data_IF_488842307472
#
_entry.id   IF_488842307472
#
_cell.length_a   1.000
_cell.length_b   1.000
_cell.length_c   1.000
_cell.angle_alpha   90.00
_cell.angle_beta   90.00
_cell.angle_gamma   90.00
#
_symmetry.space_group_name_H-M   'P 1'
#
loop_
_entity.id
_entity.type
_entity.pdbx_description
1 polymer ?
#
# COMPACT_ATOMS: atom_id res chain seq x y z
N UNK A 1 58.38 -63.55 -4.15
CA UNK A 1 57.22 -62.89 -3.15
C UNK A 1 58.05 -61.16 -3.03
N UNK A 2 56.76 -60.28 -3.74
CA UNK A 2 58.06 -58.59 -3.84
C UNK A 2 58.02 -58.18 -2.28
N UNK A 3 58.39 -58.07 -1.35
CA UNK A 3 58.25 -57.22 -0.35
C UNK A 3 58.78 -55.71 -0.36
N UNK A 4 57.84 -55.01 -1.75
CA UNK A 4 58.64 -53.44 -1.81
C UNK A 4 57.14 -52.67 -2.59
N UNK A 5 56.46 -53.30 -2.13
CA UNK A 5 54.81 -52.55 -2.14
C UNK A 5 54.22 -51.69 -0.99
N UNK A 6 55.05 -51.37 0.16
CA UNK A 6 54.65 -51.71 1.22
C UNK A 6 55.30 -50.02 1.90
N UNK A 7 55.52 -49.18 1.14
CA UNK A 7 56.32 -47.70 1.41
C UNK A 7 55.47 -46.64 2.55
N UNK A 8 55.42 -46.36 3.63
CA UNK A 8 54.41 -45.61 4.34
C UNK A 8 54.63 -44.31 3.64
N UNK A 9 55.53 -43.80 3.41
CA UNK A 9 55.86 -42.27 2.43
C UNK A 9 54.90 -42.49 1.06
N UNK A 10 53.99 -43.37 0.31
CA UNK A 10 53.45 -44.02 -0.65
C UNK A 10 51.60 -43.91 0.10
N UNK A 11 51.98 -44.44 1.12
CA UNK A 11 50.63 -44.21 1.95
C UNK A 11 50.34 -43.08 2.40
N UNK A 12 51.11 -42.08 2.98
CA UNK A 12 50.99 -41.02 3.10
C UNK A 12 50.71 -40.14 1.79
N UNK A 13 51.43 -39.66 0.82
CA UNK A 13 50.64 -39.39 -0.43
C UNK A 13 49.79 -39.41 -0.79
N UNK A 14 49.32 -40.94 -0.67
CA UNK A 14 48.43 -41.14 -1.47
C UNK A 14 46.84 -40.67 -0.33
N UNK A 15 46.83 -40.91 1.29
CA UNK A 15 46.15 -40.17 2.30
C UNK A 15 45.98 -38.61 1.82
N UNK A 16 46.83 -38.04 1.55
CA UNK A 16 47.00 -36.59 1.11
C UNK A 16 46.47 -36.03 -0.02
N UNK A 17 46.66 -37.34 -1.38
CA UNK A 17 45.36 -36.85 -2.34
C UNK A 17 44.24 -37.07 -1.99
N UNK A 18 44.09 -38.19 -1.19
CA UNK A 18 42.87 -38.31 -0.83
C UNK A 18 42.12 -36.91 -0.11
N UNK A 19 42.51 -36.36 0.65
CA UNK A 19 41.98 -35.37 1.79
C UNK A 19 41.95 -33.99 0.65
N UNK A 20 42.96 -33.75 -0.75
CA UNK A 20 42.57 -33.31 -1.93
C UNK A 20 41.62 -33.20 -2.30
N UNK A 21 41.26 -34.41 -3.14
CA UNK A 21 39.69 -34.74 -3.70
C UNK A 21 38.93 -34.48 -3.14
N UNK A 22 38.66 -35.13 -2.09
CA UNK A 22 37.69 -34.60 -0.86
C UNK A 22 37.26 -33.38 -0.34
N UNK A 23 38.61 -32.42 -0.43
CA UNK A 23 38.39 -30.99 -0.40
C UNK A 23 37.46 -30.18 -1.60
N UNK A 24 37.96 -30.85 -2.73
CA UNK A 24 37.49 -29.84 -3.98
C UNK A 24 36.15 -30.49 -4.45
N UNK A 25 35.91 -31.94 -4.21
CA UNK A 25 34.17 -32.24 -4.10
C UNK A 25 33.26 -31.82 -2.86
N UNK A 26 33.68 -31.61 -2.04
CA UNK A 26 32.89 -30.32 -0.68
C UNK A 26 33.26 -28.97 -1.71
N UNK A 27 33.90 -28.53 -2.12
CA UNK A 27 33.94 -27.16 -2.89
C UNK A 27 32.67 -27.11 -3.75
N UNK A 28 32.90 -28.48 -5.02
CA UNK A 28 32.19 -28.54 -6.09
C UNK A 28 30.86 -28.33 -5.47
N UNK A 29 30.42 -29.32 -4.43
CA UNK A 29 29.52 -29.53 -3.51
C UNK A 29 28.77 -28.07 -3.02
N UNK A 30 29.51 -27.43 -2.50
CA UNK A 30 29.53 -25.85 -1.87
C UNK A 30 29.13 -24.95 -3.20
N UNK A 31 29.41 -25.05 -4.33
CA UNK A 31 29.24 -24.24 -5.63
C UNK A 31 27.86 -24.80 -5.92
N UNK A 32 27.57 -25.98 -6.23
CA UNK A 32 26.42 -26.19 -6.67
C UNK A 32 25.18 -25.59 -5.57
N UNK A 33 24.94 -26.26 -4.21
CA UNK A 33 24.32 -25.28 -3.31
C UNK A 33 24.18 -23.72 -3.98
N UNK A 34 25.27 -23.47 -3.81
CA UNK A 34 24.97 -21.90 -3.54
C UNK A 34 24.25 -21.02 -5.33
N UNK A 35 24.48 -22.06 -6.23
CA UNK A 35 23.40 -22.35 -7.32
C UNK A 35 22.23 -22.52 -7.64
N UNK A 36 22.23 -23.69 -6.75
CA UNK A 36 21.08 -24.61 -6.70
C UNK A 36 19.97 -24.11 -5.51
N UNK A 37 20.02 -22.40 -4.49
CA UNK A 37 19.66 -21.82 -4.18
C UNK A 37 18.82 -21.06 -4.68
N UNK A 38 17.45 -21.82 -4.65
CA UNK A 38 16.49 -20.63 -4.82
C UNK A 38 16.30 -19.68 -4.22
N UNK A 39 15.84 -18.32 -5.42
CA UNK A 39 15.65 -16.93 -4.23
C UNK A 39 14.71 -16.76 -3.68
N UNK A 40 15.54 -16.00 -2.18
CA UNK A 40 14.27 -15.93 -1.10
C UNK A 40 12.90 -15.07 -1.87
N UNK A 41 11.82 -16.00 -1.98
CA UNK A 41 10.77 -15.18 -2.02
C UNK A 41 10.60 -13.49 -1.57
N UNK A 42 10.07 -12.79 -2.58
CA UNK A 42 10.62 -11.43 -2.47
C UNK A 42 9.28 -10.82 -1.00
N UNK A 43 9.38 -10.24 -0.89
CA UNK A 43 7.99 -9.53 0.03
C UNK A 43 6.83 -9.31 -0.57
N UNK A 44 7.53 -8.94 -1.76
CA UNK A 44 6.39 -8.07 -2.86
C UNK A 44 5.34 -9.23 -3.56
N UNK A 45 6.25 -10.98 -3.54
CA UNK A 45 5.81 -12.05 -4.14
C UNK A 45 4.81 -12.20 -2.94
N UNK A 46 5.31 -12.57 -1.95
CA UNK A 46 4.44 -12.98 -0.14
C UNK A 46 2.93 -12.06 -0.54
N UNK A 47 3.09 -10.45 -0.74
CA UNK A 47 1.83 -9.83 -0.74
C UNK A 47 1.52 -10.00 -1.84
N UNK A 48 1.75 -10.23 -2.96
CA UNK A 48 1.22 -10.43 -3.75
C UNK A 48 0.19 -11.92 -4.38
N UNK A 49 0.58 -13.11 -3.37
CA UNK A 49 -0.14 -14.30 -3.73
C UNK A 49 -1.19 -14.81 -3.84
N UNK A 50 -1.88 -13.62 -2.78
CA UNK A 50 -3.36 -13.73 -3.18
C UNK A 50 -4.20 -12.93 -4.37
N UNK A 51 -3.36 -11.91 -4.61
CA UNK A 51 -3.69 -11.72 -5.91
C UNK A 51 -3.12 -12.82 -7.21
N UNK A 52 -2.25 -13.91 -7.22
CA UNK A 52 -1.71 -14.43 -8.41
C UNK A 52 -3.10 -15.81 -8.22
N UNK A 53 -3.69 -16.18 -6.98
CA UNK A 53 -4.88 -16.76 -6.71
C UNK A 53 -6.11 -16.72 -7.69
N UNK A 54 -6.48 -15.16 -7.22
CA UNK A 54 -7.34 -14.72 -8.01
C UNK A 54 -7.30 -14.25 -9.25
N UNK A 55 -6.18 -13.97 -9.88
CA UNK A 55 -6.18 -14.09 -11.18
C UNK A 55 -6.03 -15.24 -11.90
N UNK A 56 -5.68 -16.38 -10.97
CA UNK A 56 -5.30 -17.69 -11.51
C UNK A 56 -7.49 -18.56 -12.11
N UNK A 57 -7.90 -18.10 -10.52
CA UNK A 57 -9.89 -18.65 -10.63
C UNK A 57 -10.21 -17.91 -11.90
N UNK A 58 -9.85 -16.69 -12.12
CA UNK A 58 -10.62 -15.63 -12.51
C UNK A 58 -10.32 -16.39 -15.16
N UNK A 59 -9.21 -16.61 -14.48
CA UNK A 59 -8.37 -16.98 -15.83
C UNK A 59 -9.10 -17.93 -16.30
N UNK A 60 -8.84 -19.09 -15.17
CA UNK A 60 -9.43 -20.52 -15.55
C UNK A 60 -10.77 -20.35 -15.65
N UNK A 61 -11.52 -19.29 -14.93
CA UNK A 61 -13.48 -19.42 -15.31
C UNK A 61 -13.53 -19.12 -16.25
N UNK A 62 -12.57 -18.02 -17.16
CA UNK A 62 -12.90 -17.80 -18.48
C UNK A 62 -12.64 -18.71 -19.22
N UNK A 63 -11.48 -19.52 -19.23
CA UNK A 63 -10.99 -20.19 -20.29
C UNK A 63 -11.87 -21.29 -20.42
N UNK A 64 -12.40 -21.79 -19.02
CA UNK A 64 -13.73 -23.07 -19.36
C UNK A 64 -15.09 -22.35 -20.01
N UNK A 65 -15.28 -20.98 -19.94
CA UNK A 65 -16.38 -20.23 -20.51
C UNK A 65 -16.28 -19.89 -22.05
N UNK A 66 -14.81 -20.39 -22.28
CA UNK A 66 -14.55 -20.09 -23.79
C UNK A 66 -14.18 -21.45 -24.50
N UNK A 67 -14.99 -22.03 -25.17
CA UNK A 67 -14.52 -23.09 -25.71
C UNK A 67 -14.05 -23.27 -26.62
N UNK A 68 -12.84 -23.27 -26.73
CA UNK A 68 -10.95 -24.01 -27.42
C UNK A 68 -11.40 -25.15 -27.26
N UNK A 69 -10.93 -25.07 -28.90
CA UNK A 69 -10.83 -26.39 -30.12
C UNK A 69 -9.44 -25.68 -30.27
N UNK A 70 -8.84 -27.13 -29.89
CA UNK A 70 -7.72 -28.01 -30.21
C UNK A 70 -7.28 -27.89 -31.95
N UNK A 71 -6.68 -26.81 -32.55
CA UNK A 71 -6.57 -26.95 -34.12
C UNK A 71 -5.29 -28.17 -34.22
N UNK A 72 -3.97 -27.63 -33.43
CA UNK A 72 -2.79 -28.32 -33.46
C UNK A 72 -2.21 -28.57 -31.86
N UNK A 73 -1.55 -29.43 -31.22
CA UNK A 73 -1.03 -29.68 -30.32
C UNK A 73 0.37 -28.79 -29.70
N UNK A 74 -0.49 -28.18 -28.47
CA UNK A 74 0.17 -26.60 -28.40
C UNK A 74 0.11 -25.34 -28.36
N UNK A 75 -0.54 -25.03 -29.35
CA UNK A 75 -1.17 -23.50 -29.93
C UNK A 75 -2.87 -23.58 -29.49
N UNK A 76 -2.88 -22.67 -28.44
CA UNK A 76 -4.27 -21.92 -28.20
C UNK A 76 -4.20 -20.96 -29.36
N UNK A 77 -5.16 -21.31 -30.23
CA UNK A 77 -5.58 -20.22 -31.04
C UNK A 77 -6.78 -19.37 -30.77
N UNK A 78 -6.85 -18.01 -31.11
CA UNK A 78 -7.66 -17.09 -30.65
C UNK A 78 -8.93 -17.27 -31.26
N UNK A 79 -10.46 -17.92 -30.63
CA UNK A 79 -11.52 -17.54 -31.71
C UNK A 79 -11.68 -17.20 -33.00
N UNK A 80 -12.07 -17.17 -33.64
CA UNK A 80 -12.75 -15.94 -34.92
C UNK A 80 -13.14 -15.01 -34.46
N UNK A 81 -12.52 -13.64 -35.12
CA UNK A 81 -13.22 -12.24 -34.78
C UNK A 81 -14.76 -11.89 -34.45
N UNK A 82 -14.82 -13.07 -35.22
CA UNK A 82 -17.18 -12.65 -35.29
C UNK A 82 -17.55 -13.70 -33.89
N UNK A 83 -16.95 -14.91 -33.87
CA UNK A 83 -17.43 -15.71 -32.55
C UNK A 83 -17.25 -14.89 -31.39
N UNK A 84 -16.18 -14.44 -31.00
CA UNK A 84 -16.09 -13.32 -29.73
C UNK A 84 -17.23 -12.42 -29.56
N UNK A 85 -17.81 -11.56 -30.53
CA UNK A 85 -18.81 -10.77 -29.85
C UNK A 85 -19.69 -11.59 -29.29
N UNK A 86 -20.21 -12.71 -30.06
CA UNK A 86 -21.47 -13.72 -29.39
C UNK A 86 -21.27 -14.16 -29.00
N UNK A 87 -20.09 -14.49 -27.98
CA UNK A 87 -19.50 -15.39 -26.85
C UNK A 87 -19.83 -14.68 -25.64
N UNK A 88 -18.98 -12.79 -25.86
CA UNK A 88 -18.57 -12.03 -24.81
C UNK A 88 -20.08 -11.60 -24.69
N UNK A 89 -21.18 -11.56 -25.73
CA UNK A 89 -22.69 -11.11 -25.68
C UNK A 89 -23.28 -11.97 -24.52
N UNK A 90 -23.28 -13.32 -25.08
CA UNK A 90 -23.81 -14.43 -24.00
C UNK A 90 -23.38 -14.66 -22.56
N UNK A 91 -21.97 -13.90 -22.37
CA UNK A 91 -21.67 -13.81 -20.66
C UNK A 91 -22.15 -12.60 -20.29
N UNK A 92 -22.13 -11.66 -20.73
CA UNK A 92 -22.83 -10.18 -20.42
C UNK A 92 -24.39 -10.43 -20.00
N UNK A 93 -24.64 -11.37 -20.59
CA UNK A 93 -26.35 -11.30 -20.92
C UNK A 93 -26.31 -12.46 -19.73
N UNK A 94 -25.93 -13.21 -19.25
CA UNK A 94 -25.54 -14.66 -17.89
C UNK A 94 -25.01 -13.84 -16.78
N UNK A 95 -24.08 -13.01 -16.84
CA UNK A 95 -23.62 -12.31 -15.67
C UNK A 95 -25.12 -11.41 -15.43
N UNK A 96 -25.57 -11.59 -13.93
CA UNK A 96 -26.67 -10.24 -13.46
C UNK A 96 -25.18 -9.50 -13.03
N UNK A 97 -25.47 -8.87 -13.92
CA UNK A 97 -25.12 -7.04 -13.69
C UNK A 97 -24.53 -6.56 -12.03
N UNK A 98 -23.55 -6.93 -11.58
CA UNK A 98 -23.08 -6.32 -10.34
C UNK A 98 -23.69 -4.54 -10.62
N UNK A 99 -24.52 -4.51 -9.96
CA UNK A 99 -24.84 -2.94 -9.98
C UNK A 99 -23.85 -1.74 -9.77
N UNK A 100 -22.94 -2.14 -10.66
CA UNK A 100 -21.78 -0.93 -10.97
C UNK A 100 -22.01 0.09 -12.08
N UNK A 101 -22.44 1.14 -11.49
CA UNK A 101 -22.83 2.33 -12.32
C UNK A 101 -21.79 2.24 -13.47
N UNK A 102 -22.45 2.35 -14.77
CA UNK A 102 -21.05 2.19 -16.23
C UNK A 102 -21.52 3.78 -16.50
N UNK A 103 -20.04 4.22 -15.97
CA UNK A 103 -19.99 5.58 -17.10
C UNK A 103 -19.95 6.02 -17.93
N UNK A 104 -20.76 6.29 -19.19
CA UNK A 104 -20.79 6.56 -20.35
C UNK A 104 -20.18 7.32 -20.83
N UNK A 105 -19.34 8.15 -21.33
CA UNK A 105 -18.86 9.58 -21.86
C UNK A 105 -20.84 10.61 -22.10
N UNK A 106 -20.80 11.49 -21.85
CA UNK A 106 -22.24 12.05 -21.68
C UNK A 106 -22.92 11.72 -20.31
N UNK A 107 -22.46 10.86 -19.97
CA UNK A 107 -24.06 9.95 -18.73
C UNK A 107 -24.19 11.12 -17.64
N UNK A 108 -25.49 10.97 -16.68
CA UNK A 108 -25.55 11.95 -15.60
C UNK A 108 -24.58 11.43 -14.37
N UNK A 109 -24.34 9.74 -14.34
CA UNK A 109 -23.32 9.13 -13.86
C UNK A 109 -21.80 9.59 -14.11
N UNK A 110 -21.48 10.13 -15.21
CA UNK A 110 -20.02 11.03 -15.83
C UNK A 110 -19.77 12.69 -15.04
N UNK A 111 -21.32 12.74 -15.09
CA UNK A 111 -21.35 14.30 -14.67
C UNK A 111 -21.32 14.42 -13.19
N UNK A 112 -21.63 13.61 -12.73
CA UNK A 112 -21.47 12.75 -10.80
C UNK A 112 -20.24 12.32 -10.92
N UNK A 113 -19.62 11.75 -11.50
CA UNK A 113 -18.21 11.61 -11.42
C UNK A 113 -17.15 12.58 -11.80
N UNK A 114 -17.50 12.84 -13.02
CA UNK A 114 -16.45 14.13 -13.12
C UNK A 114 -16.89 15.37 -11.96
N UNK A 115 -17.96 15.62 -11.52
CA UNK A 115 -18.04 16.38 -10.03
C UNK A 115 -16.70 15.78 -9.12
N UNK A 116 -16.71 14.44 -8.74
CA UNK A 116 -15.85 13.86 -8.10
C UNK A 116 -14.04 14.35 -8.21
N UNK A 117 -14.18 14.71 -9.66
CA UNK A 117 -12.79 15.19 -9.89
C UNK A 117 -12.75 16.23 -9.93
N UNK A 118 -13.46 17.37 -10.01
CA UNK A 118 -13.65 18.45 -9.73
C UNK A 118 -13.62 18.51 -7.95
N UNK A 119 -12.67 19.02 -7.91
CA UNK A 119 -12.23 19.84 -6.28
C UNK A 119 -13.06 19.10 -5.29
N UNK A 120 -13.63 17.66 -4.93
CA UNK A 120 -14.41 17.50 -3.95
C UNK A 120 -14.01 18.50 -2.85
N UNK A 121 -15.37 19.16 -2.58
CA UNK A 121 -15.69 20.33 -1.44
C UNK A 121 -15.05 19.55 0.06
N UNK A 122 -14.12 20.23 0.76
CA UNK A 122 -13.90 19.36 1.90
C UNK A 122 -14.94 19.77 3.23
N UNK A 123 -15.68 19.95 2.60
CA UNK A 123 -17.53 19.72 3.79
C UNK A 123 -18.06 18.96 3.86
N UNK A 124 -18.19 18.07 2.53
CA UNK A 124 -18.33 17.11 1.71
C UNK A 124 -17.53 15.49 2.04
N UNK A 125 -16.53 16.57 2.11
CA UNK A 125 -15.22 14.61 2.75
C UNK A 125 -15.80 14.51 4.17
N UNK A 126 -15.90 15.73 4.95
CA UNK A 126 -16.27 15.92 6.77
C UNK A 126 -16.95 14.76 6.90
N UNK A 127 -18.54 14.76 5.60
CA UNK A 127 -19.81 14.05 6.23
C UNK A 127 -19.74 12.63 5.51
N UNK A 128 -18.86 12.35 4.88
CA UNK A 128 -19.05 10.40 4.66
C UNK A 128 -18.68 9.95 5.53
N UNK A 129 -19.31 8.82 6.06
CA UNK A 129 -18.91 7.66 7.05
C UNK A 129 -16.77 7.14 6.92
N UNK A 130 -16.44 7.13 8.22
CA UNK A 130 -17.08 6.80 9.54
C UNK A 130 -17.82 8.39 9.83
N UNK A 131 -18.55 8.05 11.02
CA UNK A 131 -18.85 9.00 11.89
C UNK A 131 -18.26 8.91 13.60
N UNK A 132 -18.71 10.40 14.00
CA UNK A 132 -17.77 10.31 15.26
C UNK A 132 -18.47 9.55 16.14
N UNK A 133 -17.50 8.37 16.68
CA UNK A 133 -18.41 7.59 18.20
C UNK A 133 -18.43 6.23 17.40
N UNK A 134 -18.02 6.06 16.17
CA UNK A 134 -18.03 4.49 15.44
C UNK A 134 -16.86 3.70 15.82
N UNK A 135 -17.34 2.18 15.91
CA UNK A 135 -16.19 1.34 16.49
C UNK A 135 -15.03 1.45 15.32
N UNK A 136 -13.85 1.78 15.77
CA UNK A 136 -12.67 1.57 15.17
C UNK A 136 -12.21 0.69 15.37
N UNK A 137 -11.74 -0.21 14.26
CA UNK A 137 -10.95 -1.46 14.16
C UNK A 137 -9.55 -1.55 14.98
N UNK A 138 -8.80 -2.13 15.51
CA UNK A 138 -7.98 -2.14 16.60
C UNK A 138 -6.74 -2.29 15.37
N UNK A 139 -7.22 -3.13 14.23
CA UNK A 139 -5.99 -2.97 13.33
C UNK A 139 -5.75 -1.79 12.78
N UNK A 140 -6.52 -1.35 12.59
CA UNK A 140 -6.37 0.58 12.06
C UNK A 140 -5.56 1.09 13.13
N UNK A 141 -5.33 0.76 14.57
CA UNK A 141 -5.12 1.85 15.49
C UNK A 141 -3.93 1.69 15.74
N UNK A 142 -3.58 0.15 15.24
CA UNK A 142 -2.34 -0.37 15.39
C UNK A 142 -0.91 -0.28 13.63
N UNK A 143 -1.67 0.10 12.87
CA UNK A 143 -1.24 0.58 11.99
C UNK A 143 -0.82 1.69 11.95
N UNK A 144 -1.82 2.61 12.59
CA UNK A 144 -1.80 4.25 12.06
C UNK A 144 -0.64 4.35 13.33
N UNK A 145 -0.29 3.67 14.89
CA UNK A 145 0.39 3.97 15.53
C UNK A 145 2.15 3.49 14.81
N UNK A 146 1.89 2.90 13.94
CA UNK A 146 3.19 2.20 13.28
C UNK A 146 3.57 3.61 12.32
N UNK A 147 2.64 4.25 11.55
CA UNK A 147 3.13 5.02 11.32
C UNK A 147 3.53 6.33 11.53
N UNK A 148 2.67 6.63 12.83
CA UNK A 148 3.13 7.66 13.99
C UNK A 148 4.75 8.01 14.01
N UNK A 149 5.62 7.18 14.13
CA UNK A 149 6.92 7.10 13.95
C UNK A 149 7.86 7.96 13.60
N UNK A 150 6.80 8.56 12.24
CA UNK A 150 7.07 9.38 11.15
C UNK A 150 6.86 10.80 11.99
N UNK A 151 6.00 11.28 12.72
CA UNK A 151 5.10 11.79 12.70
C UNK A 151 6.04 12.41 14.46
N UNK A 152 5.95 11.68 15.34
CA UNK A 152 6.08 11.92 16.55
C UNK A 152 8.25 12.58 16.50
N UNK A 153 8.57 12.25 15.46
CA UNK A 153 10.35 12.92 15.45
C UNK A 153 9.79 14.44 15.74
N UNK A 154 8.55 15.46 15.08
CA UNK A 154 8.56 16.80 15.29
C UNK A 154 7.45 16.98 16.06
N UNK A 155 6.14 16.23 16.46
CA UNK A 155 5.48 16.11 17.14
C UNK A 155 5.40 14.97 18.52
N UNK A 156 6.43 14.86 19.00
CA UNK A 156 6.75 14.14 20.05
C UNK A 156 6.03 12.70 19.94
N UNK A 157 6.51 11.99 21.46
CA UNK A 157 5.98 10.20 20.94
C UNK A 157 4.33 10.50 21.94
N UNK A 158 4.19 10.97 22.31
CA UNK A 158 2.91 11.30 23.25
C UNK A 158 1.77 12.47 22.29
N UNK A 159 2.25 13.15 21.12
CA UNK A 159 1.56 14.23 20.41
C UNK A 159 1.38 15.37 21.48
N UNK A 160 2.51 15.67 22.50
CA UNK A 160 3.20 16.66 23.44
C UNK A 160 3.61 17.72 22.60
N UNK A 161 3.90 17.70 21.14
CA UNK A 161 4.71 19.10 20.89
C UNK A 161 5.87 19.50 21.21
N UNK A 162 6.64 19.47 20.01
CA UNK A 162 8.13 20.43 20.51
C UNK A 162 8.00 21.49 19.36
N UNK A 163 9.36 22.12 19.58
CA UNK A 163 9.52 23.58 19.06
C UNK A 163 9.84 23.28 17.10
N UNK A 164 9.72 22.11 16.96
CA UNK A 164 9.80 21.81 15.52
C UNK A 164 8.26 21.52 15.17
N UNK A 165 7.41 21.35 15.81
CA UNK A 165 5.94 21.17 15.62
C UNK A 165 5.04 21.21 16.60
N UNK A 166 3.44 21.20 16.50
CA UNK A 166 2.79 21.95 17.58
C UNK A 166 1.91 20.65 17.99
N UNK A 167 1.52 21.03 19.52
CA UNK A 167 0.79 19.44 19.72
C UNK A 167 -0.52 18.96 19.16
N UNK A 168 -0.48 17.43 19.28
CA UNK A 168 -1.14 16.81 18.65
C UNK A 168 -2.64 16.71 19.75
N UNK A 169 -2.08 16.64 21.04
CA UNK A 169 -2.63 15.67 22.07
C UNK A 169 -3.58 17.05 22.73
N UNK A 170 -5.16 17.34 22.80
CA UNK A 170 -6.11 17.91 22.77
C UNK A 170 -5.91 19.12 22.22
N UNK A 171 -5.80 19.18 21.07
CA UNK A 171 -5.41 20.38 19.92
C UNK A 171 -7.12 20.08 19.17
N UNK A 172 -7.59 21.42 18.90
CA UNK A 172 -8.37 21.59 18.36
C UNK A 172 -8.73 21.22 17.07
N UNK A 173 -7.48 21.47 16.49
CA UNK A 173 -7.47 20.99 14.63
C UNK A 173 -7.43 19.79 14.57
N UNK A 174 -6.52 18.36 15.62
CA UNK A 174 -7.10 17.69 15.55
C UNK A 174 -8.48 17.07 15.58
N UNK A 175 -9.23 17.22 16.25
CA UNK A 175 -10.68 16.88 16.95
C UNK A 175 -11.41 18.13 15.66
N UNK A 176 -11.33 18.49 15.10
CA UNK A 176 -12.15 18.88 14.03
C UNK A 176 -12.21 18.60 12.48
N UNK A 177 -12.54 19.49 11.45
CA UNK A 177 -12.73 18.96 10.46
C UNK A 177 -11.28 18.11 9.77
N UNK A 178 -12.03 16.80 9.58
CA UNK A 178 -11.16 15.73 8.68
C UNK A 178 -10.20 16.28 7.80
N UNK A 179 -11.34 17.00 6.78
CA UNK A 179 -10.97 17.49 5.53
C UNK A 179 -9.32 18.55 5.69
N UNK A 180 -9.35 19.36 6.89
CA UNK A 180 -8.34 19.97 7.37
C UNK A 180 -6.89 19.00 7.75
N UNK A 181 -7.14 18.09 7.96
CA UNK A 181 -5.56 17.25 8.50
C UNK A 181 -5.37 16.24 7.05
N UNK A 182 -6.08 15.57 6.43
CA UNK A 182 -5.74 15.29 5.06
C UNK A 182 -5.71 16.39 4.15
N UNK A 183 -6.19 17.35 4.22
CA UNK A 183 -5.27 18.64 3.02
C UNK A 183 -3.83 18.96 3.54
N UNK A 184 -3.84 19.23 4.90
CA UNK A 184 -2.44 19.26 5.86
C UNK A 184 -1.17 18.23 5.37
N UNK A 185 -1.45 17.13 5.37
CA UNK A 185 -0.71 15.81 5.01
C UNK A 185 -0.75 15.55 3.41
N UNK A 186 -1.51 15.54 2.31
CA UNK A 186 -1.25 16.27 1.20
C UNK A 186 -0.66 17.15 0.89
N UNK A 187 -0.58 18.75 1.43
CA UNK A 187 -0.25 19.57 0.40
C UNK A 187 1.08 20.32 1.41
N UNK A 188 0.85 19.89 2.85
CA UNK A 188 2.06 20.63 4.25
C UNK A 188 0.64 22.05 4.28
N UNK A 189 1.57 22.45 5.35
CA UNK A 189 1.15 23.70 6.22
C UNK A 189 2.56 24.64 6.55
N UNK A 190 2.10 25.83 6.37
CA UNK A 190 2.95 26.87 6.14
C UNK A 190 2.31 28.33 6.68
N UNK A 191 3.32 28.48 7.74
CA UNK A 191 3.12 30.11 8.35
C UNK A 191 2.50 30.00 9.64
N UNK A 192 2.18 31.09 10.58
CA UNK A 192 1.81 30.73 12.01
C UNK A 192 0.44 29.59 11.94
N UNK A 193 0.47 29.10 13.25
CA UNK A 193 -0.64 28.70 13.41
C UNK A 193 -0.82 28.47 14.97
N UNK A 194 -2.56 29.13 15.10
CA UNK A 194 -2.97 28.86 16.46
C UNK A 194 -3.29 27.55 17.28
N UNK A 195 -2.92 26.55 17.60
CA UNK A 195 -2.60 25.40 17.99
C UNK A 195 -3.79 25.85 20.17
N UNK A 196 -4.30 25.66 20.57
CA UNK A 196 -4.86 25.85 21.91
C UNK A 196 -4.78 27.28 22.23
N UNK A 197 -4.77 28.35 21.27
CA UNK A 197 -4.65 29.35 21.66
C UNK A 197 -3.20 30.15 21.81
N UNK A 198 -2.28 29.30 21.84
CA UNK A 198 -0.49 30.06 21.72
C UNK A 198 -0.01 29.57 19.83
N UNK A 199 0.44 30.58 20.01
CA UNK A 199 0.92 31.28 18.65
C UNK A 199 1.73 30.23 18.23
N UNK A 200 1.90 29.40 17.39
CA UNK A 200 3.21 28.59 17.04
C UNK A 200 3.42 29.22 15.66
N UNK A 201 4.57 30.02 16.12
CA UNK A 201 5.43 31.42 14.89
C UNK A 201 6.83 30.58 14.18
N UNK A 202 6.95 29.95 14.93
CA UNK A 202 8.34 29.09 14.33
C UNK A 202 7.88 28.51 13.06
N UNK A 203 8.28 29.59 11.82
CA UNK A 203 7.64 28.93 10.53
C UNK A 203 7.29 27.47 9.85
N UNK A 204 6.19 26.59 10.81
CA UNK A 204 6.34 25.47 11.08
C UNK A 204 6.34 25.23 9.66
N UNK A 205 6.98 24.99 8.83
CA UNK A 205 6.67 23.69 7.32
C UNK A 205 6.42 22.60 8.18
N UNK A 206 5.74 22.49 7.59
CA UNK A 206 5.45 20.77 7.65
C UNK A 206 5.29 20.33 6.11
N UNK A 207 6.56 19.71 5.68
CA UNK A 207 6.38 18.84 4.41
C UNK A 207 4.89 17.90 4.21
N UNK A 208 4.76 18.07 2.94
CA UNK A 208 3.30 17.28 2.44
C UNK A 208 4.22 15.76 2.68
N UNK A 209 3.24 14.80 2.93
CA UNK A 209 3.35 13.60 2.69
C UNK A 209 2.62 13.05 2.10
N UNK A 210 2.86 13.67 0.89
CA UNK A 210 2.15 13.26 -0.14
C UNK A 210 2.45 11.70 -1.17
N UNK A 211 3.32 11.29 -0.54
CA UNK A 211 3.99 9.34 -1.21
C UNK A 211 3.59 8.73 -0.37
N UNK A 212 2.79 8.79 0.72
CA UNK A 212 1.91 7.74 1.96
C UNK A 212 0.60 7.11 0.71
N UNK A 213 0.32 6.15 1.20
CA UNK A 213 -0.63 5.52 0.64
C UNK A 213 -1.94 6.19 1.01
N UNK A 214 -3.11 6.14 0.54
CA UNK A 214 -3.93 6.62 1.00
C UNK A 214 -4.72 5.79 2.20
N UNK A 215 -4.51 4.34 2.56
CA UNK A 215 -4.69 3.55 3.94
C UNK A 215 -3.66 4.07 4.66
N UNK A 216 -2.54 4.10 4.53
CA UNK A 216 -1.32 5.01 5.27
C UNK A 216 -1.84 6.03 5.99
N UNK A 217 -2.28 7.30 5.29
CA UNK A 217 -2.65 8.61 5.44
C UNK A 217 -4.16 8.35 6.30
N UNK A 218 -5.15 7.28 6.12
CA UNK A 218 -5.91 7.41 6.70
C UNK A 218 -5.87 6.72 7.87
N UNK A 219 -5.12 5.76 8.29
CA UNK A 219 -4.73 4.90 9.49
C UNK A 219 -3.78 5.86 10.58
N UNK A 220 -3.05 6.53 10.41
CA UNK A 220 -2.07 7.40 10.85
C UNK A 220 -2.87 8.46 11.63
N UNK A 221 -3.70 9.49 10.49
CA UNK A 221 -4.71 10.45 11.16
C UNK A 221 -6.31 9.80 12.01
N UNK A 222 -6.37 8.61 11.78
CA UNK A 222 -7.49 7.59 12.10
C UNK A 222 -6.44 7.52 14.06
N UNK A 223 -5.41 7.43 14.07
CA UNK A 223 -4.39 7.16 15.24
C UNK A 223 -4.43 8.28 15.80
N UNK A 224 -3.98 9.08 15.41
CA UNK A 224 -3.88 11.12 15.67
C UNK A 224 -5.07 11.55 16.38
N UNK A 225 -6.51 11.19 16.02
CA UNK A 225 -7.24 11.30 16.08
C UNK A 225 -8.26 11.06 17.62
N UNK A 226 -8.14 9.52 17.90
CA UNK A 226 -8.32 8.69 18.93
C UNK A 226 -7.40 8.45 20.24
N UNK A 227 -6.10 8.98 19.61
CA UNK A 227 -4.84 8.92 20.85
C UNK A 227 -4.65 9.99 21.36
N UNK A 228 -3.54 10.02 22.67
CA UNK A 228 -3.28 11.36 23.50
C UNK A 228 -4.51 12.09 24.05
N UNK A 229 -5.18 11.57 24.08
CA UNK A 229 -7.15 12.10 25.17
C UNK A 229 -7.64 12.67 23.94
N UNK A 230 -7.34 12.45 22.84
CA UNK A 230 -8.58 12.68 21.64
C UNK A 230 -9.46 12.21 21.64
N UNK A 231 -10.81 12.09 20.94
CA UNK A 231 -11.73 11.53 20.70
C UNK A 231 -12.13 12.28 19.17
N UNK A 232 -12.39 11.28 18.05
CA UNK A 232 -12.77 12.09 16.75
C UNK A 232 -13.43 10.55 15.99
N UNK A 233 -14.23 11.01 14.74
CA UNK A 233 -14.25 10.31 14.05
C UNK A 233 -13.38 9.13 13.43
N UNK A 234 -13.15 8.32 12.83
CA UNK A 234 -12.01 7.74 11.85
C UNK A 234 -11.69 8.67 10.90
N UNK A 235 -10.72 8.25 9.88
CA UNK A 235 -10.50 9.04 8.83
C UNK A 235 -10.30 7.80 7.78
N UNK A 236 -11.29 7.56 6.71
CA UNK A 236 -11.34 6.75 5.70
C UNK A 236 -10.47 6.69 4.73
N UNK A 237 -9.70 5.51 3.52
CA UNK A 237 -9.23 5.78 2.77
C UNK A 237 -9.60 6.51 1.37
N UNK A 238 -11.28 6.66 1.35
CA UNK A 238 -11.84 7.19 0.72
C UNK A 238 -11.89 8.49 0.47
N UNK A 239 -12.00 9.21 1.94
CA UNK A 239 -11.55 10.35 1.82
C UNK A 239 -10.24 11.35 1.49
N UNK A 240 -9.36 10.11 2.20
CA UNK A 240 -8.24 10.94 0.67
C UNK A 240 -7.67 10.74 0.11
N UNK A 241 -8.58 9.78 -0.28
CA UNK A 241 -8.68 9.43 -1.97
C UNK A 241 -9.11 10.54 -2.73
N UNK A 242 -10.64 10.99 -2.10
CA UNK A 242 -11.10 12.02 -3.01
C UNK A 242 -10.66 13.87 -2.91
N UNK A 243 -9.66 13.65 -1.60
CA UNK A 243 -8.89 14.98 -2.03
C UNK A 243 -7.70 14.57 -2.29
N UNK A 244 -7.24 13.59 -3.29
CA UNK A 244 -5.71 13.47 -3.77
C UNK A 244 -5.92 14.19 -5.03
N UNK A 245 -6.41 15.12 -5.70
CA UNK A 245 -6.51 15.84 -6.28
C UNK A 245 -5.70 17.14 -5.98
N UNK A 246 -5.83 17.45 -4.44
CA UNK A 246 -5.38 18.61 -4.39
C UNK A 246 -3.37 18.36 -3.88
N UNK A 247 -2.75 17.05 -4.38
CA UNK A 247 -1.39 17.21 -4.19
C UNK A 247 -1.18 17.99 -5.19
N UNK A 248 0.15 18.84 -5.18
CA UNK A 248 0.74 19.53 -6.13
C UNK A 248 0.60 21.40 -5.80
N UNK A 249 -1.02 21.34 -4.91
CA UNK A 249 -1.21 23.07 -4.89
C UNK A 249 -0.48 23.50 -3.92
N UNK A 250 -0.08 24.60 -3.84
CA UNK A 250 0.58 25.41 -2.66
C UNK A 250 0.33 24.90 -1.46
N UNK A 251 1.42 24.89 -0.63
CA UNK A 251 1.09 24.70 1.08
C UNK A 251 -0.07 25.81 1.35
N UNK A 252 -0.52 24.94 2.93
CA UNK A 252 -1.72 25.76 3.59
C UNK A 252 -1.28 26.52 4.24
N UNK A 253 -2.22 27.66 4.53
CA UNK A 253 -2.22 28.50 5.53
C UNK A 253 -3.38 28.31 6.67
N UNK A 254 -2.99 28.66 8.12
CA UNK A 254 -4.48 28.37 9.02
C UNK A 254 -5.24 29.32 7.84
N UNK A 255 -5.79 30.43 7.18
CA UNK A 255 -6.57 31.10 6.39
C UNK A 255 -7.54 29.94 5.33
N UNK A 256 -6.70 28.81 4.94
CA UNK A 256 -7.45 28.15 4.15
C UNK A 256 -7.77 26.96 4.94
N UNK A 257 -7.52 26.79 6.03
CA UNK A 257 -8.11 25.96 6.99
C UNK A 257 -9.55 26.53 7.50
N UNK A 258 -10.72 25.08 7.86
CA UNK A 258 -11.57 25.72 8.38
C UNK A 258 -11.35 25.17 9.81
N UNK A 259 -12.24 26.58 10.50
CA UNK A 259 -11.90 26.75 11.55
C UNK A 259 -12.36 25.61 12.62
N UNK A 260 -11.93 24.96 13.77
CA UNK A 260 -12.77 23.84 14.45
C UNK A 260 -13.82 24.47 15.12
#
# INVERSE_FOLDING_TARGET
MSSTRDNPLARFSAFVWGIGTFLLFVVGLAVIYLFSREDPVSLEDSAAAKRYETKAKVFATQDSAVGYKEIEAGKKVQVPPHDVFDLVGKQLASTKAAATKTVVPGSKTEADQAALLTVVDPAVVDKMDPKDGDPIDPAVMEAGKAQYILCAACHGQNGEGTPAGPAHAGSEWITGPRSNLIRIQLRGLTGPIHVKGELFSTIPMMTPQNLQTDEQIAHVLTYVRNSFGNKGSAVSPEQVKALRSEVGKPMLTEADLIKP
#
